data_IF_568288659255
#
_entry.id   IF_568288659255
#
_cell.length_a   1.000
_cell.length_b   1.000
_cell.length_c   1.000
_cell.angle_alpha   90.00
_cell.angle_beta   90.00
_cell.angle_gamma   90.00
#
_symmetry.space_group_name_H-M   'P 1'
#
loop_
_entity.id
_entity.type
_entity.pdbx_description
1 polymer ?
#
# COMPACT_ATOMS: atom_id res chain seq x y z
N UNK A 1 25.54 32.14 20.19
CA UNK A 1 25.75 31.87 18.58
C UNK A 1 24.48 30.92 17.46
N UNK A 2 24.43 31.59 16.46
CA UNK A 2 23.13 31.19 16.15
C UNK A 2 23.73 29.76 15.28
N UNK A 3 22.69 29.12 14.90
CA UNK A 3 23.05 28.03 14.07
C UNK A 3 23.70 28.12 12.87
N UNK A 4 22.98 29.41 12.32
CA UNK A 4 24.18 30.43 11.25
C UNK A 4 25.62 30.25 11.57
N UNK A 5 26.36 30.43 12.16
CA UNK A 5 27.53 30.92 12.53
C UNK A 5 28.35 29.83 12.33
N UNK A 6 27.48 28.44 12.54
CA UNK A 6 28.53 27.06 12.24
C UNK A 6 28.54 26.50 10.71
N UNK A 7 28.29 27.40 10.05
CA UNK A 7 28.32 26.74 8.67
C UNK A 7 29.25 27.86 7.27
N UNK A 8 29.41 29.07 8.22
CA UNK A 8 30.19 29.36 7.38
C UNK A 8 31.56 28.94 6.90
N UNK A 9 32.16 27.69 7.74
CA UNK A 9 33.59 27.20 7.87
C UNK A 9 33.34 26.18 7.47
N UNK A 10 31.97 25.39 6.82
CA UNK A 10 31.90 24.09 6.21
C UNK A 10 31.92 23.75 4.68
N UNK A 11 32.72 22.99 4.30
CA UNK A 11 33.34 23.02 2.92
C UNK A 11 31.75 22.50 2.27
N UNK A 12 31.53 22.68 1.13
CA UNK A 12 30.31 22.21 0.16
C UNK A 12 30.56 21.14 0.12
N UNK A 13 31.52 20.38 0.31
CA UNK A 13 31.20 18.96 0.15
C UNK A 13 30.24 17.99 1.30
N UNK A 14 30.96 18.94 2.36
CA UNK A 14 30.10 18.32 4.03
C UNK A 14 29.11 18.49 4.06
N UNK A 15 28.17 20.16 3.21
CA UNK A 15 26.75 19.90 3.18
C UNK A 15 26.36 18.63 2.67
N UNK A 16 26.60 17.83 1.40
CA UNK A 16 25.82 17.21 0.81
C UNK A 16 26.49 15.90 0.84
N UNK A 17 25.21 14.92 1.20
CA UNK A 17 25.84 12.96 1.29
C UNK A 17 26.11 12.95 -0.03
N UNK A 18 27.16 12.39 -0.51
CA UNK A 18 27.28 11.78 -1.77
C UNK A 18 27.82 13.07 -2.94
N UNK A 19 28.24 12.45 -4.37
CA UNK A 19 28.95 12.98 -5.44
C UNK A 19 27.64 14.19 -5.75
N UNK A 20 28.24 15.17 -6.02
CA UNK A 20 28.00 16.27 -6.32
C UNK A 20 28.87 16.66 -7.62
N UNK A 21 27.72 17.07 -8.91
CA UNK A 21 28.18 17.51 -9.73
C UNK A 21 29.24 18.93 -9.70
N UNK A 22 30.20 18.95 -10.22
CA UNK A 22 31.32 19.52 -10.06
C UNK A 22 30.80 20.80 -10.14
N UNK A 23 30.09 21.13 -10.91
CA UNK A 23 29.79 22.66 -11.19
C UNK A 23 28.71 23.18 -10.20
N UNK A 24 27.75 22.39 -9.65
CA UNK A 24 27.13 22.79 -8.98
C UNK A 24 27.99 23.30 -7.18
N UNK A 25 28.80 22.14 -7.06
CA UNK A 25 29.90 22.27 -5.78
C UNK A 25 30.35 24.16 -6.03
N UNK A 26 31.09 24.13 -7.46
CA UNK A 26 31.85 25.54 -7.65
C UNK A 26 30.63 26.57 -7.75
N UNK A 27 29.76 26.56 -7.78
CA UNK A 27 28.43 27.34 -8.05
C UNK A 27 28.65 27.89 -6.14
N UNK A 28 28.23 26.92 -5.30
CA UNK A 28 28.19 27.17 -3.93
C UNK A 28 29.51 27.91 -3.19
N UNK A 29 30.36 27.26 -4.21
CA UNK A 29 31.59 27.99 -3.71
C UNK A 29 31.73 29.31 -4.22
N UNK A 30 31.43 29.89 -5.16
CA UNK A 30 31.60 30.75 -5.70
C UNK A 30 30.62 31.78 -5.52
N UNK A 31 29.14 31.95 -4.78
CA UNK A 31 28.49 32.33 -4.94
C UNK A 31 28.32 32.40 -3.23
N UNK A 32 28.39 34.01 -2.93
CA UNK A 32 28.29 34.40 -1.32
C UNK A 32 26.49 34.19 -0.96
N UNK A 33 25.85 33.18 -1.46
CA UNK A 33 24.79 33.17 -0.66
C UNK A 33 24.06 33.11 0.79
N UNK A 34 22.94 33.68 0.95
CA UNK A 34 22.55 34.00 2.13
C UNK A 34 22.54 32.15 2.67
N UNK A 35 22.71 31.80 4.38
CA UNK A 35 22.53 31.02 4.71
C UNK A 35 21.52 30.05 4.70
N UNK A 36 19.97 30.81 4.58
CA UNK A 36 18.85 30.71 4.74
C UNK A 36 18.60 29.60 3.24
N UNK A 37 19.14 30.58 2.18
CA UNK A 37 19.36 29.89 0.68
C UNK A 37 20.21 28.62 0.39
N UNK A 38 21.26 28.72 1.58
CA UNK A 38 22.32 27.47 0.73
C UNK A 38 21.34 26.60 1.73
N UNK A 39 20.84 25.89 2.92
CA UNK A 39 19.69 25.14 3.64
C UNK A 39 18.96 24.93 2.40
N UNK A 40 17.76 25.70 2.06
CA UNK A 40 17.07 25.34 1.16
C UNK A 40 17.11 24.54 -0.11
N UNK A 41 18.25 25.20 -0.62
CA UNK A 41 19.21 24.31 -1.84
C UNK A 41 19.46 22.84 -1.50
N UNK A 42 19.67 22.91 -0.23
CA UNK A 42 20.36 21.57 0.21
C UNK A 42 19.77 20.53 0.52
N UNK A 43 18.18 20.82 0.81
CA UNK A 43 17.18 20.32 1.13
C UNK A 43 16.38 20.04 -0.06
N UNK A 44 16.15 20.73 -0.47
CA UNK A 44 15.62 20.62 -2.37
C UNK A 44 16.28 19.76 -3.06
N UNK A 45 17.93 19.77 -3.30
CA UNK A 45 18.60 18.87 -3.81
C UNK A 45 18.46 17.37 -2.62
N UNK A 46 19.17 17.36 -2.00
CA UNK A 46 18.49 16.00 -1.14
C UNK A 46 17.11 15.40 -1.77
N UNK A 47 16.15 15.94 -1.36
CA UNK A 47 14.84 15.32 -2.06
C UNK A 47 14.75 15.18 -3.28
N UNK A 48 15.31 15.77 -4.12
CA UNK A 48 15.21 15.01 -5.70
C UNK A 48 16.29 14.31 -5.64
N UNK A 49 17.30 14.33 -4.80
CA UNK A 49 17.97 12.72 -4.93
C UNK A 49 17.62 11.53 -4.35
N UNK A 50 16.82 11.60 -2.96
CA UNK A 50 15.85 11.04 -2.60
C UNK A 50 14.86 10.03 -3.66
N UNK A 51 13.95 10.90 -4.29
CA UNK A 51 13.15 10.49 -5.31
C UNK A 51 13.25 10.05 -6.13
N UNK A 52 15.08 10.49 -7.05
CA UNK A 52 15.36 10.18 -8.23
C UNK A 52 16.16 8.17 -7.87
N UNK A 53 15.98 8.46 -6.66
CA UNK A 53 16.87 6.75 -5.98
C UNK A 53 15.48 6.00 -5.98
N UNK A 54 14.86 6.53 -5.23
CA UNK A 54 13.28 5.50 -5.37
C UNK A 54 12.48 5.31 -6.62
N UNK A 55 12.46 6.05 -7.88
CA UNK A 55 12.33 6.08 -9.13
C UNK A 55 13.32 4.99 -10.08
N UNK A 56 14.50 4.96 -9.51
CA UNK A 56 15.29 3.84 -9.90
C UNK A 56 15.00 2.94 -9.81
N UNK A 57 15.24 2.59 -8.32
CA UNK A 57 14.88 1.05 -7.37
C UNK A 57 13.30 0.53 -8.38
N UNK A 58 12.35 1.71 -8.12
CA UNK A 58 10.99 1.01 -8.55
C UNK A 58 11.39 0.69 -10.26
N UNK A 59 11.86 1.43 -10.95
CA UNK A 59 11.90 0.33 -12.45
C UNK A 59 12.94 -0.68 -12.44
N UNK A 60 13.96 -0.66 -11.25
CA UNK A 60 14.75 -2.18 -11.01
C UNK A 60 13.70 -3.24 -10.61
N UNK A 61 12.69 -3.08 -9.49
CA UNK A 61 11.95 -3.77 -8.57
C UNK A 61 10.68 -4.28 -9.87
N UNK A 62 10.37 -3.43 -10.77
CA UNK A 62 10.02 -3.92 -11.56
C UNK A 62 9.77 -5.06 -12.60
N UNK A 63 11.30 -4.20 -13.43
CA UNK A 63 11.92 -5.62 -14.26
C UNK A 63 12.07 -6.69 -13.75
N UNK A 64 12.61 -6.93 -11.88
CA UNK A 64 12.53 -8.25 -11.58
C UNK A 64 11.08 -9.18 -11.66
N UNK A 65 10.32 -7.87 -10.96
CA UNK A 65 8.60 -8.90 -10.86
C UNK A 65 8.32 -9.21 -12.04
N UNK A 66 8.38 -8.58 -13.11
CA UNK A 66 8.03 -8.88 -14.38
C UNK A 66 9.48 -10.34 -15.45
N UNK A 67 10.76 -10.54 -14.73
CA UNK A 67 11.41 -11.29 -15.49
C UNK A 67 11.28 -12.66 -14.54
N UNK A 68 10.63 -12.75 -13.72
CA UNK A 68 10.23 -14.24 -13.10
C UNK A 68 9.07 -14.51 -13.90
N UNK A 69 8.22 -14.23 -14.27
CA UNK A 69 7.17 -15.05 -14.52
C UNK A 69 7.50 -15.03 -16.34
N UNK A 70 7.76 -14.35 -17.03
CA UNK A 70 8.28 -14.32 -18.06
C UNK A 70 9.31 -15.52 -18.38
N UNK A 71 9.97 -15.76 -17.41
CA UNK A 71 10.99 -16.72 -17.37
C UNK A 71 10.23 -18.24 -17.28
N UNK A 72 9.13 -18.10 -16.48
CA UNK A 72 8.20 -19.43 -16.28
C UNK A 72 7.59 -19.71 -17.49
N UNK A 73 6.75 -18.83 -17.97
CA UNK A 73 6.18 -18.96 -19.00
C UNK A 73 7.07 -19.32 -20.20
N UNK A 74 8.25 -18.83 -20.40
CA UNK A 74 9.40 -19.25 -21.28
C UNK A 74 9.34 -20.64 -21.05
N UNK A 75 10.01 -21.06 -20.02
CA UNK A 75 10.57 -22.89 -19.77
C UNK A 75 9.09 -23.51 -20.40
N UNK A 76 7.93 -23.48 -19.14
CA UNK A 76 7.14 -24.29 -19.64
C UNK A 76 6.80 -24.41 -21.72
N UNK A 77 6.78 -23.20 -22.13
CA UNK A 77 6.40 -23.28 -23.28
C UNK A 77 7.57 -23.93 -24.35
N UNK A 78 8.96 -23.72 -24.40
CA UNK A 78 9.89 -24.36 -24.64
C UNK A 78 9.91 -26.49 -24.29
N UNK A 79 9.59 -26.31 -23.10
CA UNK A 79 9.25 -27.74 -22.57
C UNK A 79 8.54 -28.32 -23.51
N UNK A 80 7.21 -28.19 -23.99
CA UNK A 80 5.74 -27.66 -24.52
C UNK A 80 5.87 -28.48 -26.13
N UNK A 81 7.26 -27.30 -26.16
CA UNK A 81 7.80 -27.02 -27.58
C UNK A 81 8.32 -28.59 -28.52
N UNK A 82 8.93 -28.58 -27.11
CA UNK A 82 10.44 -30.14 -27.34
C UNK A 82 9.53 -31.42 -27.62
N UNK A 83 8.35 -31.72 -27.22
CA UNK A 83 7.70 -32.59 -27.61
C UNK A 83 8.06 -33.90 -26.30
N UNK A 84 7.20 -35.05 -26.28
CA UNK A 84 7.34 -35.72 -25.09
C UNK A 84 6.82 -36.16 -24.16
N UNK A 85 5.63 -34.92 -23.55
CA UNK A 85 5.42 -34.54 -22.42
C UNK A 85 3.98 -35.46 -22.26
N UNK A 86 4.06 -35.83 -21.11
CA UNK A 86 2.80 -36.08 -20.53
C UNK A 86 1.81 -35.76 -20.79
N UNK A 87 0.08 -36.19 -21.27
CA UNK A 87 -0.76 -34.85 -21.82
C UNK A 87 -1.12 -34.34 -20.18
N UNK A 88 -1.20 -35.20 -19.05
CA UNK A 88 -1.55 -34.39 -17.87
C UNK A 88 -0.35 -33.41 -17.36
N UNK A 89 0.69 -33.16 -17.67
CA UNK A 89 1.74 -32.60 -17.68
C UNK A 89 1.80 -31.10 -18.64
N UNK A 90 1.37 -31.49 -19.57
CA UNK A 90 1.23 -30.61 -20.85
C UNK A 90 -0.16 -29.64 -19.83
N UNK A 91 -1.16 -30.04 -19.63
CA UNK A 91 -1.97 -29.34 -19.15
C UNK A 91 -1.57 -28.70 -17.71
N UNK A 92 -0.78 -29.16 -17.24
CA UNK A 92 -0.29 -28.27 -15.89
C UNK A 92 0.70 -27.41 -16.50
N UNK A 93 1.25 -27.34 -17.41
CA UNK A 93 2.47 -26.10 -17.80
C UNK A 93 1.43 -25.38 -18.75
N UNK A 94 0.26 -25.55 -19.24
CA UNK A 94 -0.27 -24.68 -20.07
C UNK A 94 -1.15 -23.81 -18.72
N UNK A 95 -1.83 -24.70 -17.17
CA UNK A 95 -2.32 -24.15 -16.33
C UNK A 95 -1.15 -22.65 -16.00
N UNK A 96 -0.08 -23.18 -15.38
CA UNK A 96 1.18 -22.87 -15.12
C UNK A 96 1.36 -21.06 -16.27
N UNK A 97 1.47 -21.60 -17.74
CA UNK A 97 1.53 -20.45 -18.28
C UNK A 97 0.58 -19.28 -18.32
N UNK A 98 -1.01 -19.65 -17.89
CA UNK A 98 -2.36 -19.02 -17.91
C UNK A 98 -2.08 -18.59 -16.84
N UNK A 99 -1.70 -18.89 -15.66
CA UNK A 99 -1.47 -18.27 -14.46
C UNK A 99 -0.44 -16.81 -14.73
N UNK A 100 0.47 -17.14 -14.93
CA UNK A 100 1.36 -16.07 -15.19
C UNK A 100 1.42 -14.87 -16.07
N UNK A 101 0.13 -15.73 -16.68
CA UNK A 101 -0.10 -14.43 -17.78
C UNK A 101 -0.88 -13.14 -17.09
N UNK A 102 -1.80 -13.71 -16.32
CA UNK A 102 -2.64 -13.14 -15.35
C UNK A 102 -2.29 -12.43 -14.22
N UNK A 103 -1.59 -13.35 -13.26
CA UNK A 103 -0.26 -12.02 -12.72
C UNK A 103 0.09 -11.00 -13.54
N UNK A 104 1.05 -11.27 -14.83
CA UNK A 104 1.45 -10.03 -15.45
C UNK A 104 0.69 -9.14 -15.88
N UNK A 105 -0.78 -9.20 -16.14
CA UNK A 105 -1.70 -8.72 -16.25
C UNK A 105 -2.11 -7.91 -14.68
N UNK A 106 -2.26 -8.71 -13.71
CA UNK A 106 -2.59 -7.80 -12.04
C UNK A 106 -1.56 -6.61 -11.99
N UNK A 107 -0.27 -7.19 -12.42
CA UNK A 107 1.04 -6.33 -12.27
C UNK A 107 0.56 -5.27 -12.72
N UNK A 108 1.04 -4.91 -14.20
CA UNK A 108 0.70 -4.20 -15.33
C UNK A 108 -1.12 -2.89 -14.72
N UNK A 109 -1.81 -3.16 -14.22
CA UNK A 109 -2.90 -2.91 -13.77
C UNK A 109 -2.59 -2.24 -12.33
N UNK A 110 -1.85 -3.21 -11.36
CA UNK A 110 -1.63 -2.33 -9.85
C UNK A 110 -0.27 -0.60 -10.17
N UNK A 111 0.51 -1.40 -11.38
CA UNK A 111 1.26 0.09 -11.77
C UNK A 111 0.61 0.84 -12.47
N UNK A 112 -0.66 0.93 -13.27
CA UNK A 112 -1.46 2.04 -14.06
C UNK A 112 -1.96 2.61 -12.81
N UNK A 113 -2.77 1.59 -11.76
CA UNK A 113 -3.03 2.43 -10.70
C UNK A 113 -2.27 3.29 -9.71
N UNK A 114 -0.89 2.77 -9.30
CA UNK A 114 -0.43 3.76 -8.57
C UNK A 114 0.27 5.13 -9.43
N UNK A 115 0.60 5.06 -10.54
CA UNK A 115 0.93 6.06 -11.58
C UNK A 115 -0.03 7.12 -11.64
N UNK A 116 -1.62 6.81 -12.03
CA UNK A 116 -2.74 7.75 -11.54
C UNK A 116 -2.92 8.17 -10.45
N UNK A 117 -3.01 7.20 -9.39
CA UNK A 117 -2.82 7.53 -8.03
C UNK A 117 -1.92 9.07 -7.18
N UNK A 118 -0.88 9.09 -8.18
CA UNK A 118 0.42 9.60 -7.77
C UNK A 118 0.19 11.32 -9.08
N UNK A 119 -0.13 10.74 -10.22
CA UNK A 119 0.23 11.76 -11.03
C UNK A 119 -1.28 12.57 -11.76
N UNK A 120 -2.42 12.15 -11.31
CA UNK A 120 -3.64 12.80 -11.65
C UNK A 120 -4.59 13.15 -10.76
N UNK A 121 -5.43 14.53 -11.09
CA UNK A 121 -6.59 14.89 -10.17
C UNK A 121 -7.44 13.82 -10.02
N UNK A 122 -8.01 12.90 -8.74
CA UNK A 122 -8.76 12.42 -9.10
C UNK A 122 -10.13 12.94 -9.00
N UNK A 123 -11.81 12.51 -9.73
CA UNK A 123 -12.55 12.95 -9.32
C UNK A 123 -13.22 12.51 -8.28
N UNK A 124 -13.44 13.41 -7.11
CA UNK A 124 -14.16 12.71 -6.11
C UNK A 124 -15.65 13.05 -5.56
N UNK A 125 -16.45 12.11 -5.67
CA UNK A 125 -17.92 12.57 -4.80
C UNK A 125 -18.73 11.81 -4.14
N UNK A 126 -19.58 12.48 -3.37
CA UNK A 126 -19.97 11.85 -2.59
C UNK A 126 -20.47 10.18 -2.19
N UNK A 127 -19.51 9.63 -1.15
CA UNK A 127 -19.52 8.07 -1.07
C UNK A 127 -20.07 8.09 0.36
N UNK A 128 -20.66 6.69 0.19
CA UNK A 128 -21.16 6.08 1.56
C UNK A 128 -20.49 5.17 1.17
N UNK A 129 -19.77 4.87 2.72
CA UNK A 129 -18.85 3.55 2.44
C UNK A 129 -19.34 2.33 2.75
N UNK A 130 -20.40 2.47 3.67
CA UNK A 130 -21.27 1.27 3.98
C UNK A 130 -21.34 0.48 2.61
N UNK A 131 -21.88 1.31 2.08
CA UNK A 131 -22.66 0.48 0.56
C UNK A 131 -21.35 -0.26 -0.27
N UNK A 132 -19.98 0.47 0.04
CA UNK A 132 -19.07 0.20 -0.90
C UNK A 132 -18.79 -1.13 -0.40
N UNK A 133 -18.50 -1.25 0.75
CA UNK A 133 -17.66 -2.45 2.02
C UNK A 133 -19.01 -3.40 1.17
N UNK A 134 -20.04 -3.59 1.53
CA UNK A 134 -21.08 -4.39 1.50
C UNK A 134 -21.12 -4.80 -0.03
N UNK A 135 -20.85 -4.41 -0.65
CA UNK A 135 -20.75 -4.31 -2.78
C UNK A 135 -19.59 -5.40 -2.83
N UNK A 136 -18.42 -4.44 -2.20
CA UNK A 136 -17.08 -5.64 -2.25
C UNK A 136 -17.08 -6.74 -1.26
N UNK A 137 -17.40 -6.68 -0.65
CA UNK A 137 -17.80 -7.77 0.13
C UNK A 137 -18.72 -9.54 -0.51
N UNK A 138 -19.75 -9.18 -1.17
CA UNK A 138 -20.47 -9.99 -1.88
C UNK A 138 -19.37 -10.47 -3.12
N UNK A 139 -18.54 -9.35 -3.51
CA UNK A 139 -18.16 -9.55 -4.90
C UNK A 139 -16.75 -10.39 -4.42
N UNK A 140 -15.64 -10.44 -3.30
CA UNK A 140 -15.49 -10.75 -3.18
C UNK A 140 -15.70 -12.55 -1.85
N UNK A 141 -16.60 -12.51 -2.13
CA UNK A 141 -17.39 -13.76 -0.63
C UNK A 141 -16.76 -14.98 -1.62
N UNK A 142 -16.88 -15.27 -3.31
CA UNK A 142 -16.70 -16.65 -3.35
C UNK A 142 -14.90 -17.05 -3.31
N UNK A 143 -14.18 -16.08 -3.57
CA UNK A 143 -12.56 -16.21 -3.31
C UNK A 143 -12.45 -16.48 -1.63
N UNK A 144 -13.42 -15.81 -0.57
CA UNK A 144 -13.13 -15.63 0.73
C UNK A 144 -13.29 -17.13 0.98
N UNK A 145 -14.61 -17.68 0.15
CA UNK A 145 -15.10 -18.92 0.91
C UNK A 145 -14.19 -20.43 0.13
N UNK A 146 -13.41 -20.07 -0.61
CA UNK A 146 -12.66 -20.95 -1.56
C UNK A 146 -11.87 -20.63 -0.55
N UNK A 147 -11.25 -19.46 0.45
CA UNK A 147 -9.99 -19.98 0.99
C UNK A 147 -10.14 -20.71 2.24
N UNK A 148 -11.45 -20.80 2.79
CA UNK A 148 -12.18 -21.31 3.65
C UNK A 148 -12.75 -20.12 4.81
N UNK A 149 -12.47 -19.09 4.67
CA UNK A 149 -12.37 -17.94 5.33
C UNK A 149 -13.67 -17.22 5.81
N UNK A 150 -13.64 -16.75 6.86
CA UNK A 150 -15.32 -16.12 7.28
C UNK A 150 -15.55 -13.84 7.18
N UNK A 151 -16.03 -13.36 5.95
CA UNK A 151 -16.01 -12.62 5.55
C UNK A 151 -17.26 -11.53 6.55
N UNK A 152 -17.29 -10.53 7.52
CA UNK A 152 -18.22 -9.55 8.09
C UNK A 152 -17.88 -8.54 7.55
N UNK A 153 -19.03 -7.54 7.36
CA UNK A 153 -18.80 -6.27 7.62
C UNK A 153 -19.81 -5.64 8.82
N UNK A 154 -19.32 -4.54 9.45
CA UNK A 154 -19.92 -4.02 10.61
C UNK A 154 -19.85 -2.74 10.85
N UNK A 155 -20.35 -1.87 11.56
CA UNK A 155 -20.53 -0.33 11.49
C UNK A 155 -20.83 0.39 10.59
N UNK A 156 -20.90 1.59 10.72
CA UNK A 156 -21.42 2.97 9.97
C UNK A 156 -20.34 4.24 10.25
N UNK A 157 -20.36 4.97 9.02
CA UNK A 157 -19.32 5.86 9.06
C UNK A 157 -20.23 7.69 8.18
N UNK A 158 -20.43 8.54 8.55
CA UNK A 158 -20.82 9.43 7.96
C UNK A 158 -20.46 9.42 6.13
N UNK A 159 -20.79 9.77 5.21
CA UNK A 159 -20.39 10.00 3.78
C UNK A 159 -19.04 10.53 3.58
N UNK A 160 -17.95 9.87 2.60
CA UNK A 160 -16.71 10.92 2.18
C UNK A 160 -16.88 11.68 0.93
N UNK A 161 -15.99 12.63 1.11
CA UNK A 161 -15.72 13.04 -0.88
C UNK A 161 -14.25 11.85 -0.98
N UNK A 162 -14.86 11.13 -1.99
CA UNK A 162 -13.91 9.76 -2.21
C UNK A 162 -14.35 9.33 -3.55
N UNK A 163 -13.35 8.92 -4.55
CA UNK A 163 -13.56 7.87 -5.71
C UNK A 163 -13.98 6.62 -5.41
N UNK A 164 -15.14 6.04 -6.27
CA UNK A 164 -15.88 4.87 -6.33
C UNK A 164 -14.72 3.82 -6.16
N UNK A 165 -13.86 3.70 -7.46
CA UNK A 165 -13.15 2.68 -7.97
C UNK A 165 -11.85 2.72 -7.05
N UNK A 166 -11.45 3.66 -6.55
CA UNK A 166 -10.33 3.89 -5.76
C UNK A 166 -10.94 3.09 -4.52
N UNK A 167 -12.16 3.21 -3.93
CA UNK A 167 -12.44 2.77 -2.70
C UNK A 167 -12.40 1.17 -2.56
N UNK A 168 -13.36 0.94 -3.88
CA UNK A 168 -13.28 -0.60 -4.26
C UNK A 168 -12.00 -1.16 -4.09
N UNK A 169 -10.65 -0.54 -4.68
CA UNK A 169 -9.65 -1.06 -4.97
C UNK A 169 -9.06 -1.10 -3.69
N UNK A 170 -9.02 -0.03 -2.55
CA UNK A 170 -8.76 -0.16 -1.36
C UNK A 170 -9.16 -1.22 -0.48
N UNK A 171 -10.77 -1.84 -0.55
CA UNK A 171 -11.51 -2.73 -0.14
C UNK A 171 -10.96 -3.95 -0.39
N UNK A 172 -10.79 -4.39 -1.66
CA UNK A 172 -10.33 -5.44 -2.31
C UNK A 172 -9.01 -5.43 -1.77
N UNK A 173 -8.21 -4.98 -1.93
CA UNK A 173 -6.68 -5.18 -1.48
C UNK A 173 -6.64 -5.53 -0.03
N UNK A 174 -7.78 -5.02 0.38
CA UNK A 174 -7.33 -4.63 2.35
C UNK A 174 -8.10 -6.48 2.75
N UNK A 175 -9.03 -6.72 1.77
CA UNK A 175 -10.22 -7.84 2.09
C UNK A 175 -8.97 -9.09 1.53
N UNK A 176 -8.40 -8.93 0.70
CA UNK A 176 -7.72 -9.82 -0.03
C UNK A 176 -6.33 -10.32 0.57
N UNK A 177 -5.84 -9.34 1.14
CA UNK A 177 -4.38 -9.26 1.90
C UNK A 177 -5.06 -10.11 3.29
N UNK A 178 -5.83 -9.70 4.18
CA UNK A 178 -6.67 -10.28 4.96
C UNK A 178 -6.93 -11.83 5.36
N UNK A 179 -7.99 -11.96 3.81
CA UNK A 179 -8.20 -13.12 3.97
C UNK A 179 -7.44 -14.23 3.25
N UNK A 180 -5.74 -13.83 3.01
CA UNK A 180 -4.73 -14.68 2.11
C UNK A 180 -4.21 -15.23 3.99
N UNK A 181 -3.62 -14.45 4.68
CA UNK A 181 -3.17 -14.06 6.11
C UNK A 181 -4.16 -14.68 7.19
N UNK A 182 -5.31 -14.96 7.37
CA UNK A 182 -5.97 -15.59 8.64
C UNK A 182 -5.99 -16.86 8.40
N UNK A 183 -5.72 -17.50 6.57
CA UNK A 183 -5.71 -18.94 6.81
C UNK A 183 -7.02 -19.51 6.57
N UNK A 184 -7.20 -21.02 6.59
CA UNK A 184 -8.54 -21.58 6.72
C UNK A 184 -9.21 -21.78 8.18
N UNK A 185 -10.34 -21.14 8.28
CA UNK A 185 -11.36 -21.46 9.30
C UNK A 185 -10.97 -19.90 9.72
N UNK A 186 -10.53 -18.94 9.20
CA UNK A 186 -9.82 -17.57 9.83
C UNK A 186 -11.47 -16.68 9.71
N UNK A 187 -11.11 -15.40 10.39
CA UNK A 187 -12.18 -14.41 10.53
C UNK A 187 -11.37 -13.09 9.73
N UNK A 188 -12.40 -12.27 8.75
CA UNK A 188 -11.42 -11.31 8.15
C UNK A 188 -12.81 -10.27 8.63
N UNK A 189 -12.67 -9.27 9.29
CA UNK A 189 -13.60 -7.68 10.38
C UNK A 189 -13.48 -6.90 9.81
N UNK A 190 -14.37 -6.59 8.56
CA UNK A 190 -14.74 -4.83 7.95
C UNK A 190 -15.33 -3.96 8.59
N UNK A 191 -15.02 -3.24 9.53
CA UNK A 191 -15.36 -2.50 10.62
C UNK A 191 -15.57 -0.99 10.01
N UNK A 192 -16.28 -0.23 9.86
CA UNK A 192 -16.65 1.18 9.57
C UNK A 192 -17.37 2.17 10.76
N UNK A 193 -16.42 3.13 11.13
CA UNK A 193 -16.81 3.98 11.86
C UNK A 193 -16.40 5.30 12.13
N UNK A 194 -16.40 6.01 12.82
CA UNK A 194 -16.08 7.63 12.39
C UNK A 194 -15.79 7.96 14.05
N UNK A 195 -14.22 8.48 13.54
CA UNK A 195 -13.36 9.56 14.42
C UNK A 195 -12.72 10.63 14.38
N UNK A 196 -12.92 12.02 15.33
CA UNK A 196 -12.07 12.98 14.68
C UNK A 196 -12.58 13.83 13.36
N UNK A 197 -13.82 13.26 13.28
CA UNK A 197 -14.29 13.73 11.31
C UNK A 197 -13.59 13.18 10.41
N UNK A 198 -12.99 11.82 10.87
CA UNK A 198 -12.63 11.18 9.23
C UNK A 198 -13.88 10.05 9.76
N UNK A 199 -14.31 9.65 8.73
CA UNK A 199 -14.69 8.00 8.54
C UNK A 199 -13.55 6.95 8.10
N UNK A 200 -13.54 5.54 9.07
CA UNK A 200 -12.60 4.96 9.83
C UNK A 200 -12.67 3.81 8.80
N UNK A 201 -11.84 2.90 8.12
CA UNK A 201 -12.12 1.84 7.67
C UNK A 201 -11.18 1.23 7.94
N UNK A 202 -11.60 -0.01 8.84
CA UNK A 202 -10.32 -0.84 9.88
C UNK A 202 -10.53 -2.62 9.04
N UNK A 203 -9.56 -2.85 8.77
CA UNK A 203 -9.65 -4.53 8.26
C UNK A 203 -8.88 -5.63 9.00
N UNK A 204 -9.46 -6.15 10.25
CA UNK A 204 -8.56 -7.13 10.87
C UNK A 204 -8.86 -8.33 10.55
N UNK A 205 -7.82 -9.36 10.10
CA UNK A 205 -7.46 -10.51 10.63
C UNK A 205 -7.20 -11.43 11.53
N UNK A 206 -7.09 -12.59 11.89
CA UNK A 206 -7.14 -13.21 13.09
C UNK A 206 -5.70 -14.30 12.99
N UNK A 207 -4.85 -13.74 11.55
CA UNK A 207 -3.88 -14.41 11.13
C UNK A 207 -2.19 -14.00 11.93
N UNK A 208 -1.41 -14.41 11.52
CA UNK A 208 0.20 -14.26 12.46
C UNK A 208 0.26 -13.18 12.69
N UNK A 209 -0.18 -12.06 11.75
CA UNK A 209 0.18 -10.74 12.23
C UNK A 209 1.13 -10.31 11.37
N UNK A 210 2.18 -9.41 11.48
CA UNK A 210 3.47 -9.01 10.71
C UNK A 210 5.08 -8.59 11.46
N UNK A 211 4.57 -9.79 12.77
CA UNK A 211 5.94 -9.79 13.57
C UNK A 211 6.50 -8.33 14.31
N UNK A 212 7.65 -8.21 14.49
CA UNK A 212 8.26 -7.50 15.07
C UNK A 212 8.75 -6.19 13.73
N UNK A 213 8.58 -6.02 12.50
CA UNK A 213 8.60 -5.06 11.71
C UNK A 213 8.12 -3.97 12.06
N UNK A 214 8.31 -2.96 11.68
CA UNK A 214 7.82 -1.41 11.03
C UNK A 214 6.66 -1.50 10.22
N UNK A 215 5.55 -0.78 11.11
CA UNK A 215 4.70 -0.87 10.20
C UNK A 215 4.45 -0.14 9.13
N UNK A 216 5.24 0.73 9.41
CA UNK A 216 5.46 1.76 8.20
C UNK A 216 5.74 1.17 7.03
N UNK A 217 6.86 0.23 6.85
CA UNK A 217 7.35 -0.54 5.62
C UNK A 217 5.84 -1.61 5.13
N UNK A 218 5.36 -2.15 5.75
CA UNK A 218 4.12 -2.66 5.01
C UNK A 218 3.67 -1.79 3.75
N UNK A 219 3.54 -0.43 3.77
CA UNK A 219 2.91 0.13 2.46
C UNK A 219 4.17 0.57 1.51
N UNK A 220 4.90 0.32 1.93
CA UNK A 220 6.34 0.36 0.50
C UNK A 220 5.97 -0.79 -0.64
N UNK A 221 6.36 -0.03 -1.76
CA UNK A 221 6.14 -1.01 -3.27
C UNK A 221 7.44 -1.94 -2.79
N UNK A 222 6.67 -3.34 -3.30
CA UNK A 222 6.97 -4.67 -3.69
C UNK A 222 7.63 -4.77 -2.36
N UNK A 223 7.39 -4.07 -1.31
CA UNK A 223 7.55 -4.88 -0.14
C UNK A 223 6.85 -5.65 0.52
N UNK A 224 8.02 -7.26 0.91
CA UNK A 224 7.06 -8.30 1.44
C UNK A 224 7.40 -8.19 2.48
N UNK A 225 7.16 -8.71 4.25
CA UNK A 225 7.50 -9.20 5.01
C UNK A 225 7.74 -10.82 5.12
N UNK A 226 8.81 -11.04 5.02
CA UNK A 226 9.72 -12.19 5.28
C UNK A 226 9.49 -13.30 4.16
N UNK A 227 10.45 -13.29 3.34
CA UNK A 227 10.32 -14.23 2.37
C UNK A 227 10.70 -16.09 3.03
N UNK A 228 10.82 -15.71 4.27
CA UNK A 228 10.83 -17.54 4.70
C UNK A 228 9.39 -18.33 4.67
N UNK A 229 8.35 -17.15 4.91
CA UNK A 229 6.82 -17.18 5.29
C UNK A 229 6.12 -17.30 3.82
N UNK A 230 6.71 -17.19 2.55
CA UNK A 230 6.64 -17.48 0.91
C UNK A 230 6.47 -19.03 1.09
N UNK A 231 6.32 -19.90 1.76
CA UNK A 231 5.89 -21.11 1.68
C UNK A 231 4.40 -21.33 1.73
N UNK A 232 3.52 -20.52 1.46
CA UNK A 232 1.94 -20.45 0.97
C UNK A 232 2.27 -20.44 -1.01
N UNK A 233 2.30 -21.15 -1.34
CA UNK A 233 2.75 -21.69 -2.17
C UNK A 233 1.56 -21.32 -3.08
N UNK A 234 1.37 -20.74 -4.30
CA UNK A 234 0.15 -20.35 -5.09
C UNK A 234 -0.47 -19.01 -5.31
N UNK A 235 -0.18 -17.71 -4.84
CA UNK A 235 -0.45 -16.26 -5.33
C UNK A 235 0.70 -16.10 -5.13
N UNK A 236 1.40 -15.37 -6.30
CA UNK A 236 2.24 -14.76 -6.46
C UNK A 236 1.18 -12.86 -6.34
N UNK A 237 1.38 -12.57 -4.80
CA UNK A 237 0.89 -10.84 -5.12
C UNK A 237 2.54 -10.01 -5.11
N UNK A 238 2.29 -9.30 -5.84
CA UNK A 238 3.22 -8.18 -6.80
C UNK A 238 3.95 -7.79 -5.43
N UNK A 239 3.51 -7.50 -4.18
CA UNK A 239 3.62 -6.89 -3.15
C UNK A 239 3.61 -5.19 -3.39
N UNK A 240 2.55 -5.28 -3.85
CA UNK A 240 1.90 -3.40 -4.66
C UNK A 240 0.78 -3.07 -4.18
N UNK A 241 -0.01 -4.20 -3.40
CA UNK A 241 -1.34 -4.47 -2.97
C UNK A 241 -1.58 -3.14 -1.93
N UNK A 242 -0.74 -2.88 -0.78
CA UNK A 242 -0.57 -2.02 0.26
C UNK A 242 -0.17 -0.89 -0.46
N UNK A 243 0.99 -0.70 -1.08
CA UNK A 243 1.29 0.22 -1.58
C UNK A 243 0.32 1.36 -2.25
N UNK A 244 -0.41 0.84 -3.03
CA UNK A 244 -2.05 1.45 -3.47
C UNK A 244 -2.50 1.64 -2.72
N UNK A 245 -3.10 0.31 -1.64
CA UNK A 245 -4.31 1.15 -0.66
C UNK A 245 -3.65 2.69 0.28
N UNK A 246 -1.80 3.01 0.15
CA UNK A 246 -1.86 4.10 0.47
C UNK A 246 -1.78 5.43 -0.36
N UNK A 247 -1.44 5.07 -1.72
CA UNK A 247 -1.72 5.72 -2.60
C UNK A 247 -3.16 6.24 -2.84
N UNK A 248 -4.13 5.65 -3.20
CA UNK A 248 -5.30 5.93 -3.10
C UNK A 248 -5.81 6.43 -2.21
N UNK A 249 -5.65 6.40 -0.84
CA UNK A 249 -6.10 6.88 0.73
C UNK A 249 -5.58 8.56 0.63
N UNK A 250 -4.32 8.53 0.37
CA UNK A 250 -3.27 10.00 0.22
C UNK A 250 -3.82 10.70 -1.02
N UNK A 251 -4.07 10.22 -2.39
CA UNK A 251 -5.05 10.94 -3.37
C UNK A 251 -6.37 11.33 -2.60
N UNK A 252 -7.11 10.79 -1.86
CA UNK A 252 -8.25 11.45 -1.37
C UNK A 252 -8.11 12.33 0.22
N UNK A 253 -7.12 12.27 0.40
CA UNK A 253 -6.30 13.40 1.44
C UNK A 253 -6.65 13.03 2.69
N UNK A 254 -6.49 11.15 2.73
CA UNK A 254 -6.84 10.27 3.99
C UNK A 254 -5.01 10.02 4.26
N UNK A 255 -5.45 9.08 5.44
CA UNK A 255 -4.05 8.35 6.14
C UNK A 255 -4.48 6.76 6.19
N UNK A 256 -3.00 6.21 6.09
CA UNK A 256 -3.09 4.42 6.54
C UNK A 256 -2.32 4.51 7.29
N UNK A 257 -2.68 3.40 7.95
CA UNK A 257 -1.68 2.77 9.87
C UNK A 257 -2.20 1.10 9.56
N UNK A 258 -1.20 0.41 10.14
CA UNK A 258 -1.43 -0.80 10.30
C UNK A 258 -0.55 -1.12 11.99
N UNK A 259 -1.59 -2.26 12.30
CA UNK A 259 -0.54 -2.58 13.99
C UNK A 259 -1.08 -4.15 14.13
N UNK A 260 -0.25 -4.68 14.52
CA UNK A 260 -0.43 -6.08 14.92
C UNK A 260 -1.85 -5.83 15.95
N UNK A 261 -2.73 -7.21 15.91
CA UNK A 261 -3.46 -6.90 17.39
C UNK A 261 -2.89 -7.96 18.38
N UNK A 262 -3.44 -7.42 19.74
CA UNK A 262 -3.56 -8.66 20.58
C UNK A 262 -3.59 -9.71 20.79
N UNK A 263 -2.17 -10.57 20.65
CA UNK A 263 -2.30 -12.12 20.77
C UNK A 263 -2.12 -12.41 19.31
N UNK A 264 -3.36 -12.43 18.63
CA UNK A 264 -3.36 -12.72 16.88
C UNK A 264 -3.89 -11.80 16.05
N UNK A 265 -3.11 -12.02 15.00
CA UNK A 265 -3.59 -11.00 13.47
C UNK A 265 -3.07 -9.55 13.13
N UNK A 266 -3.64 -9.15 12.51
CA UNK A 266 -3.08 -7.96 12.04
C UNK A 266 -4.52 -6.64 11.75
N UNK A 267 -4.73 -5.61 12.12
CA UNK A 267 -5.52 -4.58 11.31
C UNK A 267 -4.85 -3.55 10.76
N UNK A 268 -5.37 -3.01 9.29
CA UNK A 268 -4.94 -1.85 8.28
C UNK A 268 -6.33 -1.20 8.58
N UNK A 269 -6.05 -0.08 8.53
CA UNK A 269 -6.67 0.86 9.58
C UNK A 269 -6.35 2.23 8.54
N UNK A 270 -7.18 2.50 7.49
CA UNK A 270 -7.78 3.86 6.77
C UNK A 270 -8.45 4.56 7.07
N UNK A 271 -7.91 5.71 7.07
CA UNK A 271 -8.85 7.61 7.78
C UNK A 271 -8.96 8.45 6.60
N UNK A 272 -10.50 8.90 6.41
CA UNK A 272 -10.84 9.27 5.23
C UNK A 272 -11.20 10.39 5.74
N UNK A 273 -10.95 12.20 5.13
CA UNK A 273 -12.11 13.05 5.89
C UNK A 273 -13.65 12.72 5.54
N UNK A 274 -14.26 12.68 6.72
CA UNK A 274 -15.92 12.41 6.77
C UNK A 274 -16.35 14.18 6.51
N UNK A 275 -17.89 14.16 5.29
CA UNK A 275 -18.37 15.03 5.05
C UNK A 275 -19.01 15.48 5.91
N UNK A 276 -19.59 16.80 6.61
CA UNK A 276 -20.46 17.18 7.46
C UNK A 276 -21.90 16.78 7.40
N UNK A 277 -22.21 15.74 8.39
CA UNK A 277 -23.83 15.45 8.20
C UNK A 277 -24.53 16.73 7.68
N UNK A 278 -25.41 16.24 6.59
CA UNK A 278 -26.40 17.60 6.66
C UNK A 278 -27.26 17.74 7.57
N UNK A 279 -27.15 16.96 8.53
CA UNK A 279 -28.20 17.16 9.91
C UNK A 279 -26.89 16.94 11.07
N UNK A 280 -26.02 17.14 11.09
CA UNK A 280 -24.49 17.48 12.19
C UNK A 280 -24.76 17.76 13.74
N UNK A 281 -26.43 17.93 13.99
CA UNK A 281 -27.02 18.41 15.33
C UNK A 281 -27.40 16.94 16.27
N UNK A 282 -26.99 15.79 15.63
CA UNK A 282 -28.12 14.80 16.33
C UNK A 282 -26.74 13.62 16.14
N UNK A 283 -25.47 13.92 15.60
CA UNK A 283 -24.63 12.86 15.76
C UNK A 283 -23.74 13.15 16.91
N UNK A 284 -23.53 12.04 17.69
CA UNK A 284 -22.56 12.26 19.02
C UNK A 284 -21.08 12.46 18.15
N UNK A 285 -20.19 13.07 19.10
CA UNK A 285 -19.16 13.46 18.74
C UNK A 285 -17.90 12.52 18.54
N UNK A 286 -17.33 12.47 17.46
CA UNK A 286 -16.28 11.27 16.94
C UNK A 286 -15.59 11.17 18.50
N UNK A 287 -14.90 10.24 18.94
CA UNK A 287 -14.05 9.50 19.36
C UNK A 287 -12.36 9.85 18.54
N UNK A 288 -11.74 10.08 19.94
CA UNK A 288 -10.30 10.79 19.18
C UNK A 288 -9.69 9.90 18.26
N UNK A 289 -8.46 10.31 17.60
CA UNK A 289 -7.83 9.37 16.61
C UNK A 289 -7.26 8.74 17.80
N UNK A 290 -6.42 9.12 18.39
CA UNK A 290 -5.46 8.50 20.00
C UNK A 290 -6.47 6.99 20.34
N UNK A 291 -7.58 7.58 20.82
CA UNK A 291 -8.22 6.74 21.40
C UNK A 291 -8.98 5.32 20.59
N UNK A 292 -9.27 5.63 19.28
CA UNK A 292 -9.55 4.50 17.90
C UNK A 292 -8.64 3.53 18.10
N UNK A 293 -7.43 3.97 18.42
CA UNK A 293 -6.08 2.72 17.79
C UNK A 293 -6.45 2.04 19.24
N UNK A 294 -6.55 2.39 20.90
CA UNK A 294 -6.53 1.77 21.59
C UNK A 294 -8.11 1.00 21.85
N UNK A 295 -9.20 2.20 21.49
CA UNK A 295 -10.36 1.08 21.47
C UNK A 295 -10.73 -0.08 20.11
N UNK A 296 -9.83 -0.01 18.94
CA UNK A 296 -9.85 -0.67 17.55
C UNK A 296 -9.13 -1.91 18.13
N UNK A 297 -7.88 -1.85 19.18
CA UNK A 297 -7.37 -3.05 19.83
C UNK A 297 -7.99 -3.29 20.61
N UNK A 298 -8.99 -3.24 21.82
CA UNK A 298 -9.72 -3.17 23.00
C UNK A 298 -10.99 -3.94 22.93
N UNK A 299 -11.50 -3.94 21.69
CA UNK A 299 -13.50 -4.70 21.22
C UNK A 299 -13.01 -5.90 21.11
N UNK A 300 -12.13 -6.91 21.69
CA UNK A 300 -12.13 -8.22 21.61
C UNK A 300 -12.47 -8.74 22.74
N UNK A 301 -13.41 -8.15 23.69
CA UNK A 301 -13.99 -8.88 25.03
C UNK A 301 -15.15 -9.78 24.84
#
# INVERSE_FOLDING_TARGET
MSACDAIDDVDARDIFDGDVPPDVLRFFEETNLPCEVREFMRETINEMRTEEARQAQFVSDVSHEIRTPLTAIRGAAETLLEGGVPEEMQQRFLCQIMSECDRLTRLANDLLTLQRAEGESMELTRINLRAVADNCALLMQGLVEERGVNLSVVGEAPDVMGNADALNQIFVNLIENASRFAGEGGHVRVEITCSEGHSVIAVKDDGPGFGDESPDHLFDRFYRADQSRARFKGSGNSGLGLAIVKALTEAMGGTVQAANLPGHGAVFIVAIPSLPPENWKDIAPCAHLSETLDEVLDTDE
#
